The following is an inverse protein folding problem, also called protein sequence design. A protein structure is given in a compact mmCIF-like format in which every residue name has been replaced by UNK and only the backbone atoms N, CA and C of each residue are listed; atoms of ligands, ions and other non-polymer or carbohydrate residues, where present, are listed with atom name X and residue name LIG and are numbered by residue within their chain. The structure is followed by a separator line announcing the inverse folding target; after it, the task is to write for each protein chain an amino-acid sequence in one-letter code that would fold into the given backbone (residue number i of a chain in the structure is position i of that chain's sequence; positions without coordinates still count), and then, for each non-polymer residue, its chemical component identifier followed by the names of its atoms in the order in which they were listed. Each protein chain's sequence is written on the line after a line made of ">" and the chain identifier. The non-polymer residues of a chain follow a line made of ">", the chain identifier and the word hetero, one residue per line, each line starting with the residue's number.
data_IF_890486388102
#
_entry.id   IF_890486388102
#
_cell.length_a   1.000
_cell.length_b   1.000
_cell.length_c   1.000
_cell.angle_alpha   90.00
_cell.angle_beta   90.00
_cell.angle_gamma   90.00
#
_symmetry.space_group_name_H-M   'P 1'
#
loop_
_entity.id
_entity.type
_entity.pdbx_description
1 polymer ?
#
# COMPACT_ATOMS: atom_id res chain seq x y z
N UNK A 1 16.82 31.23 69.33
CA UNK A 1 17.79 30.40 68.82
C UNK A 1 16.99 29.20 67.88
N UNK A 2 17.40 29.38 66.34
CA UNK A 2 17.02 28.53 65.45
C UNK A 2 18.29 27.65 65.40
N UNK A 3 17.97 25.90 65.80
CA UNK A 3 19.05 25.15 65.61
C UNK A 3 18.46 23.77 64.96
N UNK A 4 19.01 23.94 63.20
CA UNK A 4 18.95 22.39 63.36
C UNK A 4 18.17 20.79 63.03
N UNK A 5 16.52 21.20 61.97
CA UNK A 5 15.73 19.94 61.85
C UNK A 5 16.48 19.50 60.41
N UNK A 6 17.60 19.83 59.96
CA UNK A 6 18.01 19.66 58.37
C UNK A 6 18.74 18.42 58.19
N UNK A 7 19.08 18.24 59.21
CA UNK A 7 20.25 17.05 59.64
C UNK A 7 19.89 15.56 59.74
N UNK A 8 18.49 15.77 60.25
CA UNK A 8 17.73 14.29 60.56
C UNK A 8 17.68 13.32 59.08
N UNK A 9 18.32 13.81 57.75
CA UNK A 9 17.81 12.85 56.87
C UNK A 9 19.30 13.24 55.88
N UNK A 10 20.09 13.61 56.45
CA UNK A 10 21.67 13.27 56.06
C UNK A 10 22.64 11.87 56.25
N UNK A 11 22.34 11.55 56.88
CA UNK A 11 22.74 10.30 57.74
C UNK A 11 22.08 9.08 56.82
N UNK A 12 21.26 9.06 55.80
CA UNK A 12 20.58 7.97 54.72
C UNK A 12 21.50 7.88 53.90
N UNK A 13 22.49 6.87 53.74
CA UNK A 13 23.17 6.26 52.30
C UNK A 13 22.19 5.85 51.11
N UNK A 14 22.34 6.40 50.11
CA UNK A 14 21.37 6.25 48.74
C UNK A 14 21.14 4.63 48.26
N UNK A 15 21.68 3.89 49.47
CA UNK A 15 22.21 2.72 49.56
C UNK A 15 20.66 1.78 50.24
N UNK A 16 19.99 2.79 51.20
CA UNK A 16 19.60 2.55 52.45
C UNK A 16 18.05 2.81 51.27
N UNK A 17 17.92 3.74 51.14
CA UNK A 17 16.81 4.45 50.40
C UNK A 17 16.08 3.30 49.11
N UNK A 18 17.31 2.86 48.27
CA UNK A 18 17.19 1.90 47.48
C UNK A 18 16.35 0.49 48.19
N UNK A 19 16.96 -0.11 49.41
CA UNK A 19 16.37 -1.21 50.08
C UNK A 19 15.13 -0.69 50.79
N UNK A 20 14.97 0.53 51.32
CA UNK A 20 13.57 0.92 51.93
C UNK A 20 12.36 0.96 50.66
N UNK A 21 12.81 1.45 49.30
CA UNK A 21 11.81 1.21 47.90
C UNK A 21 11.45 0.10 47.91
N UNK A 22 12.78 -1.16 47.38
CA UNK A 22 12.53 -2.06 46.99
C UNK A 22 11.35 -3.31 48.35
N UNK A 23 11.62 -2.70 49.94
CA UNK A 23 10.26 -3.37 50.73
C UNK A 23 8.87 -2.81 50.34
N UNK A 24 8.90 -1.55 50.45
CA UNK A 24 7.70 -1.20 50.30
C UNK A 24 6.81 -1.20 48.83
N UNK A 25 7.74 -1.79 47.68
CA UNK A 25 7.27 -2.18 46.54
C UNK A 25 6.92 -3.92 46.94
N UNK A 26 7.56 -4.28 47.55
CA UNK A 26 7.09 -5.95 47.70
C UNK A 26 6.05 -5.89 48.82
N UNK A 27 5.84 -5.11 49.79
CA UNK A 27 4.82 -4.75 50.78
C UNK A 27 2.96 -4.47 49.30
N UNK A 28 3.32 -3.21 49.00
CA UNK A 28 2.73 -3.12 47.89
C UNK A 28 2.09 -4.56 46.93
N UNK A 29 3.04 -5.01 46.32
CA UNK A 29 2.79 -5.92 45.51
C UNK A 29 2.18 -7.31 46.29
N UNK A 30 2.46 -7.59 47.76
CA UNK A 30 1.77 -8.23 48.65
C UNK A 30 -0.10 -7.90 48.51
N UNK A 31 0.12 -7.14 49.04
CA UNK A 31 -1.52 -6.56 49.60
C UNK A 31 -2.43 -6.83 48.02
N UNK A 32 -1.62 -6.39 46.97
CA UNK A 32 -2.65 -6.56 45.82
C UNK A 32 -2.89 -7.88 45.29
N UNK A 33 -1.57 -8.94 45.65
CA UNK A 33 -2.09 -10.29 45.64
C UNK A 33 -3.22 -10.65 46.54
N UNK A 34 -3.41 -10.20 47.66
CA UNK A 34 -3.82 -10.94 48.84
C UNK A 34 -5.47 -9.84 48.61
N UNK A 35 -5.36 -8.88 47.46
CA UNK A 35 -6.71 -8.16 47.39
C UNK A 35 -7.34 -9.20 46.37
N UNK A 36 -6.77 -9.16 45.28
CA UNK A 36 -6.97 -10.29 44.06
C UNK A 36 -7.23 -11.47 44.06
N UNK A 37 -6.49 -12.21 45.30
CA UNK A 37 -7.22 -13.30 45.85
C UNK A 37 -8.62 -13.35 46.76
N UNK A 38 -8.73 -12.63 47.29
CA UNK A 38 -10.30 -12.46 48.24
C UNK A 38 -11.44 -11.86 47.47
N UNK A 39 -11.33 -11.86 46.15
CA UNK A 39 -12.26 -11.30 45.05
C UNK A 39 -12.40 -12.54 44.51
N UNK A 40 -11.52 -13.29 44.29
CA UNK A 40 -12.28 -14.70 43.46
C UNK A 40 -13.06 -15.46 44.35
N UNK A 41 -14.02 -15.47 43.69
CA UNK A 41 -15.38 -16.01 44.25
C UNK A 41 -15.52 -17.77 43.20
N UNK A 42 -14.64 -18.86 43.73
CA UNK A 42 -15.24 -20.26 42.68
C UNK A 42 -15.99 -20.46 42.17
N UNK A 43 -16.39 -20.58 40.78
CA UNK A 43 -17.64 -20.94 40.26
C UNK A 43 -18.36 -21.94 41.38
N UNK A 44 -19.49 -21.91 41.35
CA UNK A 44 -19.98 -23.02 42.93
C UNK A 44 -20.54 -23.81 40.69
N UNK A 45 -19.75 -25.11 41.23
CA UNK A 45 -20.13 -26.17 40.84
C UNK A 45 -21.62 -27.00 40.72
N UNK A 46 -22.43 -26.34 39.78
CA UNK A 46 -23.65 -27.34 39.61
C UNK A 46 -23.78 -28.66 39.27
N UNK A 47 -23.89 -29.29 40.26
CA UNK A 47 -23.91 -31.24 39.57
C UNK A 47 -24.65 -30.84 38.13
N UNK A 48 -24.52 -31.97 37.29
CA UNK A 48 -25.43 -32.24 36.22
C UNK A 48 -26.53 -32.92 36.45
N UNK A 49 -27.97 -32.35 37.05
CA UNK A 49 -29.02 -33.13 36.82
C UNK A 49 -29.03 -33.50 35.21
N UNK A 50 -28.82 -35.21 35.02
CA UNK A 50 -29.84 -35.73 33.81
C UNK A 50 -31.40 -35.34 34.19
N UNK A 51 -31.64 -34.11 33.33
CA UNK A 51 -33.10 -34.34 33.04
C UNK A 51 -33.18 -33.64 31.63
N UNK A 52 -33.81 -34.98 30.85
CA UNK A 52 -33.65 -34.70 29.09
C UNK A 52 -35.05 -33.69 29.08
N UNK A 53 -33.85 -32.32 28.72
CA UNK A 53 -34.76 -31.33 28.14
C UNK A 53 -35.03 -31.57 26.94
N UNK A 54 -36.28 -30.83 26.08
CA UNK A 54 -36.52 -31.66 24.82
C UNK A 54 -35.84 -31.31 23.55
N UNK A 55 -35.48 -31.22 22.30
CA UNK A 55 -34.45 -30.65 21.40
C UNK A 55 -35.23 -29.28 21.24
N UNK A 56 -33.99 -28.58 21.37
CA UNK A 56 -34.34 -27.19 21.05
C UNK A 56 -33.46 -27.20 19.44
N UNK A 57 -33.66 -27.58 18.41
CA UNK A 57 -33.73 -27.25 17.21
C UNK A 57 -32.45 -25.95 17.12
N UNK A 58 -30.64 -26.37 16.86
CA UNK A 58 -30.37 -25.40 16.94
C UNK A 58 -30.33 -24.92 15.57
N UNK A 59 -30.70 -23.92 15.14
CA UNK A 59 -31.10 -23.06 14.07
C UNK A 59 -29.55 -22.69 14.03
N UNK A 60 -29.40 -23.54 12.85
CA UNK A 60 -27.57 -22.95 12.27
C UNK A 60 -27.58 -21.41 11.90
N UNK A 61 -26.87 -20.26 12.40
CA UNK A 61 -26.53 -19.17 12.02
C UNK A 61 -25.78 -19.16 10.79
N UNK A 62 -26.38 -19.78 9.82
CA UNK A 62 -25.34 -20.08 8.41
C UNK A 62 -24.84 -18.74 7.83
N UNK A 63 -23.27 -18.43 8.51
CA UNK A 63 -22.31 -17.65 7.74
C UNK A 63 -22.55 -17.40 6.22
N UNK A 64 -22.99 -15.97 6.11
CA UNK A 64 -23.63 -15.89 4.10
C UNK A 64 -22.34 -16.14 3.59
N UNK A 65 -22.10 -16.80 2.64
CA UNK A 65 -21.10 -17.09 1.52
C UNK A 65 -20.06 -15.51 2.03
N UNK A 66 -19.34 -15.58 1.87
CA UNK A 66 -18.17 -14.32 1.18
C UNK A 66 -18.63 -13.87 -0.12
N UNK A 67 -19.02 -12.18 0.27
CA UNK A 67 -19.26 -12.25 -1.49
C UNK A 67 -18.32 -12.86 -2.48
N UNK A 68 -18.98 -12.55 -3.66
CA UNK A 68 -17.19 -12.62 -4.56
C UNK A 68 -17.01 -11.34 -5.51
N UNK A 69 -15.69 -11.52 -5.50
CA UNK A 69 -14.85 -10.51 -5.27
C UNK A 69 -14.45 -10.12 -7.06
N UNK A 70 -13.59 -9.05 -7.71
CA UNK A 70 -13.60 -8.78 -8.28
C UNK A 70 -11.82 -8.80 -8.45
N UNK A 71 -11.17 -8.66 -9.61
CA UNK A 71 -10.40 -8.15 -9.74
C UNK A 71 -9.86 -6.86 -10.95
N UNK A 72 -8.89 -6.47 -10.53
CA UNK A 72 -7.83 -5.24 -10.96
C UNK A 72 -6.58 -5.37 -11.49
N UNK A 73 -6.36 -5.44 -12.62
CA UNK A 73 -5.31 -5.55 -13.25
C UNK A 73 -4.93 -3.83 -13.96
N UNK A 74 -3.88 -3.55 -13.25
CA UNK A 74 -3.15 -2.18 -13.89
C UNK A 74 -2.25 -2.54 -14.59
N UNK A 75 -1.91 -2.04 -16.05
CA UNK A 75 -0.94 -1.81 -17.13
C UNK A 75 -0.49 -0.84 -17.39
N UNK A 76 0.62 -0.92 -18.29
CA UNK A 76 1.23 0.06 -18.75
C UNK A 76 1.78 -0.02 -20.53
N UNK A 77 1.63 0.94 -21.49
CA UNK A 77 2.19 0.56 -22.32
C UNK A 77 2.84 2.00 -22.71
N UNK A 78 3.13 2.44 -23.92
CA UNK A 78 3.42 3.70 -24.69
C UNK A 78 3.03 3.63 -26.33
N UNK A 79 3.47 3.98 -27.16
CA UNK A 79 3.17 4.29 -28.70
C UNK A 79 5.21 3.75 -29.78
N UNK A 80 5.49 3.56 -29.69
CA UNK A 80 6.70 3.24 -30.60
C UNK A 80 6.58 4.37 -31.38
N UNK A 81 7.75 5.09 -30.82
CA UNK A 81 8.17 6.68 -31.29
C UNK A 81 9.95 6.79 -30.97
N UNK A 82 10.65 7.52 -31.91
CA UNK A 82 12.04 7.88 -31.24
C UNK A 82 11.69 9.08 -30.77
N UNK A 83 12.24 9.57 -29.33
CA UNK A 83 12.45 9.96 -28.77
C UNK A 83 13.50 11.46 -28.87
N UNK A 84 13.18 11.80 -29.80
CA UNK A 84 14.24 13.07 -30.31
C UNK A 84 13.98 14.26 -30.11
N UNK A 85 14.77 15.15 -29.48
CA UNK A 85 14.54 16.41 -29.13
C UNK A 85 14.15 16.58 -27.55
N UNK A 86 14.51 15.66 -26.78
CA UNK A 86 14.32 15.35 -25.52
C UNK A 86 15.88 16.48 -25.06
N UNK A 87 16.03 17.71 -24.74
CA UNK A 87 17.01 18.36 -24.98
C UNK A 87 17.51 18.51 -26.31
N UNK A 88 18.85 18.29 -26.14
CA UNK A 88 19.75 18.45 -26.98
C UNK A 88 19.24 17.34 -27.94
N UNK A 89 19.43 15.94 -27.39
CA UNK A 89 19.70 14.47 -27.96
C UNK A 89 18.51 13.50 -27.94
N UNK A 90 18.83 12.47 -28.31
CA UNK A 90 17.70 11.46 -28.35
C UNK A 90 17.60 10.84 -27.26
N UNK A 91 16.48 10.37 -26.81
CA UNK A 91 16.27 9.53 -25.41
C UNK A 91 16.68 7.95 -25.99
N UNK A 92 17.46 7.72 -25.46
CA UNK A 92 17.36 6.01 -25.38
C UNK A 92 16.74 5.05 -23.99
N UNK A 93 16.90 5.51 -23.18
CA UNK A 93 16.15 5.06 -22.03
C UNK A 93 15.22 5.92 -21.30
N UNK A 94 14.17 6.07 -20.35
CA UNK A 94 13.62 6.21 -20.08
C UNK A 94 12.85 5.39 -18.68
N UNK A 95 13.86 5.31 -17.74
CA UNK A 95 13.74 4.65 -16.15
C UNK A 95 12.58 5.38 -15.67
N UNK A 96 11.24 4.65 -14.93
CA UNK A 96 10.61 4.82 -13.30
C UNK A 96 10.82 3.86 -12.91
N UNK A 97 10.27 4.35 -11.06
CA UNK A 97 10.35 3.66 -10.06
C UNK A 97 8.97 4.18 -9.73
N UNK A 98 7.86 2.78 -9.59
CA UNK A 98 7.09 3.22 -8.71
C UNK A 98 6.61 2.68 -7.61
N UNK A 99 6.80 3.10 -6.55
CA UNK A 99 6.87 2.55 -4.89
C UNK A 99 5.38 1.66 -4.70
N UNK A 100 4.27 2.50 -4.81
CA UNK A 100 3.34 2.13 -4.85
C UNK A 100 1.88 2.78 -5.67
N UNK A 101 0.95 1.54 -5.49
CA UNK A 101 -0.29 2.29 -6.67
C UNK A 101 -1.20 1.98 -5.35
N UNK A 102 -2.37 3.04 -5.65
CA UNK A 102 -3.77 3.16 -4.93
C UNK A 102 -4.84 3.73 -5.82
N UNK A 103 -5.78 2.85 -5.45
CA UNK A 103 -7.43 4.01 -6.20
C UNK A 103 -7.94 3.80 -4.84
N UNK A 104 -8.90 4.88 -5.30
CA UNK A 104 -10.15 5.83 -4.63
C UNK A 104 -11.42 4.92 -5.14
N UNK A 105 -11.81 4.28 -3.48
CA UNK A 105 -13.42 3.84 -4.22
C UNK A 105 -13.82 4.93 -3.01
N UNK A 106 -14.90 5.20 -3.56
CA UNK A 106 -16.59 6.31 -2.31
C UNK A 106 -17.43 5.24 -1.76
N UNK A 107 -16.93 3.72 -2.03
CA UNK A 107 -18.01 2.84 -0.92
C UNK A 107 -17.30 2.71 0.42
N UNK A 108 -17.55 3.23 1.19
CA UNK A 108 -17.36 2.36 2.43
C UNK A 108 -16.98 0.92 3.05
N UNK A 109 -15.98 0.39 2.59
CA UNK A 109 -15.91 -0.43 2.57
C UNK A 109 -16.26 -1.41 3.92
N UNK A 110 -16.70 -2.84 3.86
CA UNK A 110 -17.09 -3.73 5.13
C UNK A 110 -15.93 -4.46 5.40
N UNK A 111 -15.79 -3.76 6.56
CA UNK A 111 -14.93 -4.05 8.09
C UNK A 111 -13.65 -5.40 7.68
N UNK A 112 -13.00 -5.16 6.80
CA UNK A 112 -12.05 -6.43 6.97
C UNK A 112 -11.30 -6.46 5.71
N UNK A 113 -10.87 -4.98 5.15
CA UNK A 113 -9.63 -4.59 4.81
C UNK A 113 -8.98 -3.23 5.29
N UNK A 114 -7.38 -3.16 5.55
CA UNK A 114 -7.06 -1.98 5.86
C UNK A 114 -7.67 -0.68 4.93
N UNK A 115 -8.50 -0.78 5.60
CA UNK A 115 -9.02 1.20 5.33
C UNK A 115 -7.85 2.42 5.55
N UNK A 116 -6.46 2.33 5.41
CA UNK A 116 -6.17 3.19 5.68
C UNK A 116 -6.52 4.95 4.77
N UNK A 117 -7.39 5.28 5.98
CA UNK A 117 -7.57 6.78 5.18
C UNK A 117 -8.65 7.02 3.89
N UNK A 118 -9.88 7.49 4.46
CA UNK A 118 -10.28 8.41 2.98
C UNK A 118 -10.49 7.59 1.94
N UNK A 119 -11.03 6.31 1.67
CA UNK A 119 -11.52 5.33 0.68
C UNK A 119 -10.36 4.72 0.00
N UNK A 120 -9.04 5.26 0.36
CA UNK A 120 -8.10 4.66 -0.49
C UNK A 120 -7.46 3.14 -0.47
N UNK A 121 -7.23 2.42 -1.64
CA UNK A 121 -6.76 0.99 -1.74
C UNK A 121 -5.65 0.50 -2.00
N UNK A 122 -4.85 0.51 -1.13
CA UNK A 122 -3.53 -0.17 -1.93
C UNK A 122 -3.76 -0.93 -2.72
N UNK A 123 -3.51 -0.77 -4.32
CA UNK A 123 -3.26 -1.97 -4.69
C UNK A 123 -2.11 -2.88 -4.97
N UNK A 124 -0.75 -1.96 -5.02
CA UNK A 124 1.06 -2.52 -4.78
C UNK A 124 1.28 -1.55 -3.92
N UNK A 125 2.14 -2.50 -3.06
CA UNK A 125 3.07 -1.80 -2.42
C UNK A 125 4.72 -2.38 -2.77
N UNK A 126 5.43 -1.67 -3.27
CA UNK A 126 6.80 -1.76 -2.89
C UNK A 126 7.44 -1.60 -4.44
N UNK A 127 8.86 -1.20 -4.88
CA UNK A 127 9.21 -0.79 -5.54
C UNK A 127 9.13 -1.62 -7.21
N UNK A 128 8.83 -0.80 -8.44
CA UNK A 128 8.45 -1.54 -9.46
C UNK A 128 9.18 -0.53 -10.10
N UNK A 129 10.25 -1.36 -11.02
CA UNK A 129 10.88 0.15 -11.83
C UNK A 129 10.32 -0.21 -13.74
N UNK A 130 10.61 0.26 -14.35
CA UNK A 130 10.27 -0.05 -16.19
C UNK A 130 10.95 1.25 -16.80
N UNK A 131 11.41 0.66 -17.91
CA UNK A 131 11.73 1.57 -18.85
C UNK A 131 10.91 1.31 -20.47
N UNK A 132 10.13 3.01 -19.56
CA UNK A 132 8.99 3.02 -20.26
C UNK A 132 9.10 2.79 -22.41
N UNK A 133 10.24 3.19 -22.77
CA UNK A 133 10.93 3.08 -24.10
C UNK A 133 10.81 1.75 -24.48
N UNK A 134 10.47 0.81 -23.84
CA UNK A 134 10.68 -0.95 -24.05
C UNK A 134 9.05 -0.76 -23.69
N UNK A 135 7.84 -0.37 -23.58
CA UNK A 135 6.88 -0.74 -23.71
C UNK A 135 5.98 -0.42 -24.64
N UNK A 136 6.94 0.46 -26.03
CA UNK A 136 5.88 1.26 -27.25
C UNK A 136 5.16 0.32 -28.15
N UNK A 137 5.45 -1.35 -27.74
CA UNK A 137 4.82 -2.66 -28.71
C UNK A 137 4.30 -3.42 -27.48
N UNK A 138 4.48 -3.64 -26.02
CA UNK A 138 3.96 -4.51 -25.05
C UNK A 138 3.64 -4.08 -24.45
N UNK A 139 2.71 -4.45 -23.67
CA UNK A 139 1.80 -4.58 -22.14
C UNK A 139 3.07 -4.78 -21.00
N UNK A 140 3.26 -3.52 -20.01
CA UNK A 140 4.11 -3.87 -18.56
C UNK A 140 2.80 -3.88 -17.37
N UNK A 141 2.60 -5.33 -17.05
CA UNK A 141 2.30 -5.65 -15.36
C UNK A 141 2.94 -4.51 -14.91
N UNK A 142 1.62 -3.47 -13.96
CA UNK A 142 2.09 -2.92 -13.02
C UNK A 142 1.71 -3.35 -12.06
N UNK A 143 0.08 -3.41 -11.83
CA UNK A 143 -0.61 -4.04 -10.21
C UNK A 143 -1.13 -5.15 -10.45
N UNK A 144 -1.44 -6.10 -9.66
CA UNK A 144 -2.74 -6.50 -9.70
C UNK A 144 -3.59 -7.19 -8.40
N UNK A 145 -4.89 -6.77 -8.43
CA UNK A 145 -5.41 -7.14 -6.71
C UNK A 145 -7.11 -7.47 -6.67
N UNK A 146 -7.18 -8.29 -6.17
CA UNK A 146 -8.53 -8.45 -5.78
C UNK A 146 -9.14 -7.50 -4.97
N UNK A 147 -10.55 -6.76 -5.08
CA UNK A 147 -10.98 -5.63 -4.75
C UNK A 147 -12.78 -5.79 -4.77
N UNK A 148 -13.22 -5.33 -3.70
CA UNK A 148 -14.80 -5.43 -3.58
C UNK A 148 -15.41 -5.05 -4.77
N UNK A 149 -16.45 -5.54 -5.60
CA UNK A 149 -17.54 -4.81 -6.58
C UNK A 149 -17.77 -3.66 -5.85
N UNK A 150 -17.17 -2.64 -7.20
CA UNK A 150 -18.18 -0.90 -6.91
C UNK A 150 -17.37 -0.47 -7.62
N UNK A 151 -17.30 0.88 -7.36
CA UNK A 151 -17.00 2.01 -8.44
C UNK A 151 -15.72 2.90 -7.68
N UNK A 152 -15.05 2.96 -8.81
CA UNK A 152 -13.65 3.41 -7.93
C UNK A 152 -13.41 4.72 -9.04
N UNK A 153 -12.72 6.07 -8.24
CA UNK A 153 -13.07 7.06 -9.09
C UNK A 153 -11.96 8.03 -9.26
N UNK A 154 -10.60 7.11 -9.17
CA UNK A 154 -8.98 7.71 -9.09
C UNK A 154 -7.93 6.66 -8.70
N UNK A 155 -6.51 6.61 -9.82
CA UNK A 155 -5.66 5.80 -9.58
C UNK A 155 -4.33 6.45 -9.41
N UNK A 156 -3.69 6.86 -8.42
CA UNK A 156 -2.24 7.25 -8.02
C UNK A 156 -1.10 5.94 -7.58
N UNK A 157 0.07 6.80 -8.80
CA UNK A 157 1.01 5.93 -9.03
C UNK A 157 2.09 7.33 -8.15
N UNK A 158 2.46 6.46 -7.23
CA UNK A 158 3.37 6.88 -6.19
C UNK A 158 4.88 7.17 -6.83
N UNK A 159 5.80 7.23 -7.35
CA UNK A 159 7.10 7.43 -8.00
C UNK A 159 7.84 7.97 -7.41
N UNK A 160 9.15 6.89 -6.77
CA UNK A 160 10.03 7.50 -6.41
C UNK A 160 11.14 7.67 -6.83
N UNK A 161 11.52 7.37 -7.91
CA UNK A 161 12.59 8.28 -8.92
C UNK A 161 12.42 7.57 -9.93
N UNK A 162 13.13 8.69 -11.32
CA UNK A 162 12.56 8.51 -12.77
C UNK A 162 14.39 9.02 -13.22
N UNK A 163 15.04 8.53 -14.26
CA UNK A 163 15.96 9.37 -15.14
C UNK A 163 15.71 8.65 -16.67
N UNK A 164 16.55 9.88 -17.78
CA UNK A 164 16.75 9.40 -18.89
C UNK A 164 17.84 9.08 -19.17
N UNK A 165 18.11 8.34 -20.22
CA UNK A 165 19.07 8.26 -20.64
C UNK A 165 19.47 9.30 -22.13
N UNK A 166 20.44 9.65 -22.21
CA UNK A 166 20.34 11.00 -23.50
C UNK A 166 21.59 10.17 -24.09
N UNK A 167 21.41 10.28 -25.49
CA UNK A 167 22.70 10.12 -26.81
C UNK A 167 22.28 11.26 -27.55
N UNK A 168 24.35 11.98 -28.05
CA UNK A 168 23.69 13.11 -28.88
C UNK A 168 25.29 13.01 -29.85
N UNK A 169 25.63 12.85 -30.98
CA UNK A 169 26.81 12.44 -31.50
C UNK A 169 27.26 13.93 -31.67
N UNK A 170 26.76 15.00 -32.23
CA UNK A 170 26.64 16.35 -32.19
C UNK A 170 27.60 16.91 -31.18
N UNK A 171 27.39 16.77 -30.01
CA UNK A 171 27.70 17.17 -28.65
C UNK A 171 28.74 16.85 -27.94
N UNK A 172 29.03 15.01 -28.49
CA UNK A 172 30.08 14.01 -27.90
C UNK A 172 29.36 13.69 -27.15
N UNK A 173 27.80 13.48 -26.58
CA UNK A 173 27.26 12.81 -25.51
C UNK A 173 26.90 11.34 -25.73
N UNK A 174 27.53 10.46 -25.23
CA UNK A 174 26.90 8.97 -25.00
C UNK A 174 26.44 8.24 -23.77
N UNK A 175 25.26 7.77 -24.01
CA UNK A 175 24.85 7.24 -22.81
C UNK A 175 24.71 7.80 -21.29
N UNK A 176 24.35 8.96 -21.81
CA UNK A 176 24.87 9.64 -20.19
C UNK A 176 23.25 10.24 -19.88
N UNK A 177 23.05 9.58 -18.46
CA UNK A 177 21.94 9.68 -18.07
C UNK A 177 21.41 10.82 -17.10
N UNK A 178 20.60 11.04 -16.96
CA UNK A 178 20.20 12.31 -16.01
C UNK A 178 18.53 12.30 -15.38
N UNK A 179 18.92 12.56 -13.94
CA UNK A 179 17.81 12.34 -13.10
C UNK A 179 16.45 13.17 -13.84
N UNK A 180 15.47 12.73 -13.49
CA UNK A 180 14.06 13.70 -13.74
C UNK A 180 13.35 13.72 -12.28
N UNK A 181 13.29 15.38 -12.13
CA UNK A 181 12.75 16.04 -11.49
C UNK A 181 11.19 15.79 -11.45
N UNK A 182 10.44 15.49 -10.05
CA UNK A 182 9.20 15.03 -10.42
C UNK A 182 8.60 15.75 -9.55
N UNK A 183 7.80 16.98 -9.76
CA UNK A 183 7.04 17.68 -8.77
C UNK A 183 6.35 17.35 -8.25
N UNK A 184 5.05 16.08 -7.68
CA UNK A 184 4.44 15.73 -6.67
C UNK A 184 5.07 14.63 -6.22
N UNK A 185 5.91 13.76 -6.93
CA UNK A 185 6.10 12.54 -6.64
C UNK A 185 4.80 11.36 -7.25
N UNK A 186 3.80 12.08 -7.50
CA UNK A 186 2.48 11.33 -7.43
C UNK A 186 1.81 11.50 -8.76
N UNK A 187 1.60 10.97 -9.65
CA UNK A 187 0.93 11.06 -10.97
C UNK A 187 -0.63 10.23 -10.72
N UNK A 188 -1.28 11.40 -11.28
CA UNK A 188 -2.80 11.06 -10.63
C UNK A 188 -3.63 11.00 -11.97
N UNK A 189 -4.68 9.68 -12.03
CA UNK A 189 -5.16 9.42 -13.13
C UNK A 189 -7.16 9.66 -12.70
N UNK A 190 -7.61 10.36 -12.71
CA UNK A 190 -8.91 10.73 -12.48
C UNK A 190 -9.43 10.35 -13.67
N UNK A 191 -10.07 8.50 -13.54
CA UNK A 191 -10.59 8.16 -14.48
C UNK A 191 -11.56 6.90 -13.98
N UNK A 192 -12.94 7.18 -13.35
CA UNK A 192 -13.66 6.25 -12.83
C UNK A 192 -13.42 4.79 -13.74
N UNK A 193 -13.87 3.65 -12.78
CA UNK A 193 -13.90 2.44 -13.58
C UNK A 193 -14.74 1.90 -12.24
N UNK A 194 -15.25 0.55 -12.91
CA UNK A 194 -15.84 -0.54 -12.22
C UNK A 194 -15.18 -1.77 -11.79
N UNK A 195 -15.31 -2.42 -10.68
CA UNK A 195 -15.05 -3.43 -10.63
C UNK A 195 -16.27 -4.53 -10.36
N UNK A 196 -16.37 -5.86 -11.23
CA UNK A 196 -17.57 -6.38 -11.12
C UNK A 196 -16.98 -7.81 -10.17
N UNK A 197 -18.06 -8.57 -9.81
CA UNK A 197 -17.54 -9.66 -9.52
C UNK A 197 -17.24 -10.89 -9.85
N UNK A 198 -16.83 -11.61 -10.31
CA UNK A 198 -15.89 -12.49 -10.61
C UNK A 198 -15.35 -12.03 -12.13
N UNK A 199 -15.19 -10.91 -12.33
CA UNK A 199 -14.46 -10.45 -13.30
C UNK A 199 -12.82 -9.83 -13.17
N UNK A 200 -12.30 -9.55 -14.47
CA UNK A 200 -11.63 -8.72 -14.55
C UNK A 200 -11.27 -7.66 -15.05
N UNK A 201 -11.37 -6.27 -14.17
CA UNK A 201 -11.35 -5.12 -14.82
C UNK A 201 -9.47 -4.69 -14.84
N UNK A 202 -9.41 -4.59 -16.33
CA UNK A 202 -8.04 -4.12 -16.83
C UNK A 202 -8.25 -2.81 -17.51
N UNK A 203 -6.70 -2.13 -16.58
CA UNK A 203 -6.49 -0.60 -16.65
C UNK A 203 -5.73 -0.59 -17.44
N UNK A 204 -5.39 -0.27 -18.94
CA UNK A 204 -4.49 0.04 -19.40
C UNK A 204 -4.02 1.27 -19.41
N UNK A 205 -3.15 2.20 -18.93
CA UNK A 205 -2.75 3.22 -19.10
C UNK A 205 -1.41 3.42 -20.21
N UNK A 206 -1.75 4.57 -21.15
CA UNK A 206 -0.80 4.92 -21.76
C UNK A 206 -0.13 6.28 -21.91
N UNK A 207 1.03 5.85 -21.69
CA UNK A 207 2.01 7.21 -21.76
C UNK A 207 2.00 8.12 -22.88
N UNK A 208 2.01 9.51 -22.43
CA UNK A 208 2.36 10.02 -23.75
C UNK A 208 3.76 10.67 -23.54
N UNK A 209 4.65 9.87 -23.55
CA UNK A 209 6.16 9.86 -23.13
C UNK A 209 6.79 11.45 -24.04
N UNK A 210 6.66 11.63 -25.09
CA UNK A 210 7.09 12.77 -25.76
C UNK A 210 6.80 13.85 -24.87
N UNK A 211 5.41 14.07 -24.63
CA UNK A 211 4.90 15.04 -23.66
C UNK A 211 5.07 15.00 -21.70
N UNK A 212 5.68 13.75 -21.34
CA UNK A 212 5.86 13.62 -20.50
C UNK A 212 7.18 14.46 -19.77
N UNK A 213 7.92 14.38 -20.84
CA UNK A 213 9.53 14.64 -20.72
C UNK A 213 10.13 16.45 -21.22
N UNK A 214 9.83 16.89 -20.22
CA UNK A 214 10.53 18.40 -20.71
C UNK A 214 11.95 18.68 -20.20
N UNK A 215 12.47 19.73 -20.96
CA UNK A 215 13.67 19.75 -20.22
C UNK A 215 13.70 21.60 -19.96
N UNK A 216 13.96 22.22 -18.58
CA UNK A 216 14.23 23.28 -17.81
C UNK A 216 15.34 23.88 -17.53
N UNK A 217 15.67 25.12 -17.56
CA UNK A 217 17.27 25.20 -16.72
C UNK A 217 17.97 24.88 -16.13
N UNK A 218 16.93 24.39 -15.15
CA UNK A 218 17.43 23.24 -13.67
C UNK A 218 17.48 21.59 -14.36
N UNK A 219 17.46 21.17 -15.89
CA UNK A 219 17.44 19.66 -15.94
C UNK A 219 16.18 19.18 -16.47
N UNK A 220 16.11 17.48 -16.05
CA UNK A 220 14.61 17.28 -17.04
C UNK A 220 13.60 17.09 -15.60
N UNK A 221 13.06 17.14 -16.67
CA UNK A 221 11.20 16.97 -15.61
C UNK A 221 10.18 16.05 -16.11
N UNK A 222 9.85 15.29 -15.46
CA UNK A 222 8.45 14.29 -15.87
C UNK A 222 7.16 14.48 -15.25
N UNK A 223 6.43 15.13 -16.66
CA UNK A 223 4.98 15.69 -15.71
C UNK A 223 4.18 14.56 -15.82
N UNK A 224 2.89 14.38 -15.40
CA UNK A 224 1.78 13.62 -15.57
C UNK A 224 0.87 13.30 -16.67
N UNK A 225 1.33 13.12 -18.04
CA UNK A 225 0.92 13.42 -19.16
C UNK A 225 0.80 11.73 -19.54
N UNK A 226 -0.64 11.86 -20.18
CA UNK A 226 -1.15 10.23 -20.44
C UNK A 226 -2.03 10.53 -21.65
N UNK A 227 -1.69 9.54 -22.33
CA UNK A 227 -2.76 9.74 -23.98
C UNK A 227 -4.16 9.11 -23.72
N UNK A 228 -4.16 8.44 -23.57
CA UNK A 228 -5.29 7.63 -23.06
C UNK A 228 -5.52 6.60 -22.31
N UNK A 229 -6.94 6.23 -21.19
CA UNK A 229 -6.59 5.01 -20.63
C UNK A 229 -8.03 3.98 -20.95
N UNK A 230 -7.76 2.58 -21.31
CA UNK A 230 -8.57 1.99 -21.67
C UNK A 230 -8.83 1.08 -20.48
N UNK A 231 -10.39 0.70 -20.53
CA UNK A 231 -10.65 0.09 -19.70
C UNK A 231 -11.86 -1.07 -19.76
N UNK A 232 -10.87 -2.51 -20.00
CA UNK A 232 -11.75 -3.67 -20.57
C UNK A 232 -12.38 -4.58 -19.61
N UNK A 233 -13.62 -5.30 -19.26
CA UNK A 233 -13.94 -6.15 -18.17
C UNK A 233 -14.32 -7.50 -19.03
N UNK A 234 -13.50 -8.23 -18.58
CA UNK A 234 -13.79 -9.96 -18.80
C UNK A 234 -13.65 -10.89 -17.65
N UNK A 235 -13.47 -12.10 -18.32
CA UNK A 235 -14.06 -13.26 -17.31
C UNK A 235 -12.18 -13.74 -17.27
N UNK A 236 -11.50 -13.79 -16.13
CA UNK A 236 -10.13 -13.92 -16.15
C UNK A 236 -9.60 -15.03 -16.73
N UNK A 237 -10.28 -15.97 -16.46
CA UNK A 237 -9.80 -17.27 -17.79
C UNK A 237 -9.73 -17.15 -19.28
N UNK A 238 -10.54 -15.92 -19.91
CA UNK A 238 -10.68 -15.39 -21.75
C UNK A 238 -9.49 -14.39 -21.54
N UNK A 239 -8.62 -13.99 -20.55
CA UNK A 239 -6.93 -13.11 -20.86
C UNK A 239 -6.38 -14.20 -20.78
N UNK A 240 -6.18 -15.49 -20.32
CA UNK A 240 -4.99 -16.42 -20.13
C UNK A 240 -4.65 -16.79 -21.64
N UNK A 241 -5.85 -17.19 -22.39
CA UNK A 241 -6.32 -18.13 -23.79
C UNK A 241 -5.75 -17.02 -24.74
N UNK A 242 -5.82 -15.49 -24.12
CA UNK A 242 -5.41 -14.71 -25.29
C UNK A 242 -4.08 -14.07 -25.86
N UNK A 243 -2.65 -14.98 -24.77
CA UNK A 243 -1.59 -14.55 -24.86
C UNK A 243 -0.99 -12.90 -24.79
N UNK A 244 -2.22 -12.23 -24.41
CA UNK A 244 -1.72 -11.37 -23.72
C UNK A 244 -1.55 -10.55 -22.67
N UNK A 245 -1.00 -11.70 -21.89
CA UNK A 245 -0.42 -11.97 -20.70
C UNK A 245 1.45 -10.57 -20.73
N UNK A 246 1.20 -9.60 -19.76
CA UNK A 246 2.62 -8.65 -19.68
C UNK A 246 3.83 -9.49 -19.54
N UNK A 247 4.85 -9.19 -20.61
CA UNK A 247 5.83 -10.23 -20.50
C UNK A 247 6.71 -9.74 -19.11
N UNK A 248 6.45 -9.28 -17.99
CA UNK A 248 6.99 -8.59 -16.70
C UNK A 248 6.13 -9.48 -15.53
N UNK A 249 4.83 -10.35 -16.15
CA UNK A 249 4.13 -11.22 -15.05
C UNK A 249 4.90 -12.41 -14.87
N UNK A 250 6.03 -12.33 -14.22
CA UNK A 250 6.89 -13.40 -13.22
C UNK A 250 5.24 -13.98 -12.00
N UNK A 251 5.44 -15.18 -11.94
CA UNK A 251 4.61 -15.61 -11.19
C UNK A 251 4.94 -15.82 -9.60
N UNK A 252 4.03 -14.71 -8.83
CA UNK A 252 4.53 -14.33 -7.36
C UNK A 252 3.46 -15.69 -6.50
#
# INVERSE_FOLDING_TARGET
>A
MKRHWNDYWKSYSEKDYRKLAFFLGIVVLVIVTVVYSSQYKPATQVAPQTEAEPAHEIEIETVPPPAPKGSVIIAVKDVKQKLTGVGLGEATELFMTVKSVQVHTTTEALENMSVLASGWITVLEGDKSFDLLQYTDNIALLAEKELDPGNYTQIRLYVSGASVKIDNPLFEISNKTYPLYIPSNVLKIVRPFSVEPDKATVLTIDFDVPKMISRTAQGYTLGPVFRAITNEITVKEQMIDKGKRPENAVDV
#
